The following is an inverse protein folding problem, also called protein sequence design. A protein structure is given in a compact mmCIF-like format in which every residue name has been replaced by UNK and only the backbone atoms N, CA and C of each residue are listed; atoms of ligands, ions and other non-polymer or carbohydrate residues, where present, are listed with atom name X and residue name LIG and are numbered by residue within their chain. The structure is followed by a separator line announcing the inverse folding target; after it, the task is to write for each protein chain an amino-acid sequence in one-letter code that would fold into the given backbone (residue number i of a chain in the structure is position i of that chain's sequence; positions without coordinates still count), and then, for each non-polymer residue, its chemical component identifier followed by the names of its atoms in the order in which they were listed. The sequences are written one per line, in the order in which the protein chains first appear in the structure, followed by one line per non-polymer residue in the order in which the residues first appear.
data_IF_640346291045
#
_entry.id   IF_640346291045
#
_cell.length_a   1.000
_cell.length_b   1.000
_cell.length_c   1.000
_cell.angle_alpha   90.00
_cell.angle_beta   90.00
_cell.angle_gamma   90.00
#
_symmetry.space_group_name_H-M   'P 1'
#
loop_
_entity.id
_entity.type
_entity.pdbx_description
1 polymer ?
#
# COMPACT_ATOMS: atom_id res chain seq x y z
N UNK A 1 1.69 -16.76 9.77
CA UNK A 1 1.71 -17.16 7.99
C UNK A 1 2.80 -17.04 7.52
N UNK A 2 4.21 -16.74 8.33
CA UNK A 2 5.47 -17.70 7.40
C UNK A 2 6.25 -16.62 6.92
N UNK A 3 5.82 -15.93 6.81
CA UNK A 3 6.46 -14.88 6.06
C UNK A 3 7.96 -14.29 7.16
N UNK A 4 8.63 -13.79 6.58
CA UNK A 4 10.38 -13.60 6.57
C UNK A 4 10.04 -11.87 6.50
N UNK A 5 9.77 -11.55 5.66
CA UNK A 5 9.12 -9.94 5.76
C UNK A 5 7.83 -9.79 5.44
N UNK A 6 7.21 -8.61 5.85
CA UNK A 6 6.26 -8.32 5.28
C UNK A 6 5.92 -6.48 5.15
N UNK A 7 5.46 -6.13 4.07
CA UNK A 7 4.86 -4.28 3.99
C UNK A 7 3.49 -4.39 3.82
N UNK A 8 2.95 -3.60 4.68
CA UNK A 8 1.80 -2.91 4.23
C UNK A 8 1.58 -1.64 3.71
N UNK A 9 0.50 -1.46 2.44
CA UNK A 9 0.45 -0.21 1.99
C UNK A 9 -0.40 0.26 2.52
N UNK A 10 -0.46 1.48 3.32
CA UNK A 10 -1.22 1.45 4.12
C UNK A 10 -2.89 2.93 3.16
N UNK A 11 -2.22 3.44 2.16
CA UNK A 11 -3.02 3.74 1.27
C UNK A 11 -4.22 2.87 0.20
N UNK A 12 -3.74 1.35 0.87
CA UNK A 12 -4.56 0.64 0.05
C UNK A 12 -5.55 -0.33 1.07
N UNK A 13 -5.96 -1.30 1.73
CA UNK A 13 -6.96 -1.51 2.73
C UNK A 13 -7.08 -0.51 3.54
N UNK A 14 -5.84 0.34 4.21
CA UNK A 14 -5.97 1.06 5.40
C UNK A 14 -6.82 2.52 4.96
N UNK A 15 -7.37 2.45 3.95
CA UNK A 15 -7.96 3.64 3.27
C UNK A 15 -7.24 5.37 3.76
N UNK A 16 -5.77 5.56 3.97
CA UNK A 16 -5.38 6.44 3.73
C UNK A 16 -4.77 7.16 2.33
N UNK A 17 -4.40 8.92 2.49
CA UNK A 17 -3.92 9.18 0.93
C UNK A 17 -3.32 8.45 0.04
N UNK A 18 -3.11 7.95 -1.77
CA UNK A 18 -1.78 8.30 -2.02
C UNK A 18 -1.44 9.35 -2.11
N UNK A 19 -2.02 10.40 -2.83
CA UNK A 19 -1.45 11.65 -2.67
C UNK A 19 -0.36 11.75 -4.20
N UNK A 20 -0.21 10.65 -4.79
CA UNK A 20 0.74 10.82 -5.70
C UNK A 20 1.70 10.15 -4.91
N UNK A 21 1.94 9.65 -4.29
CA UNK A 21 3.21 9.18 -3.28
C UNK A 21 3.32 9.68 -2.02
N UNK A 22 3.35 11.40 -2.02
CA UNK A 22 3.96 12.09 -1.04
C UNK A 22 2.92 11.89 0.14
N UNK A 23 2.12 11.68 0.75
CA UNK A 23 2.04 10.97 2.16
C UNK A 23 1.89 9.20 2.41
N UNK A 24 3.25 8.63 1.78
CA UNK A 24 3.50 7.39 1.64
C UNK A 24 3.87 7.33 3.00
N UNK A 25 3.19 5.69 3.67
CA UNK A 25 3.35 5.22 4.60
C UNK A 25 3.58 3.76 5.36
N UNK A 26 4.37 2.82 5.46
CA UNK A 26 4.23 1.38 5.14
C UNK A 26 4.99 0.89 6.55
N UNK A 27 4.10 0.71 7.34
CA UNK A 27 4.74 -0.53 8.09
C UNK A 27 5.06 -1.73 8.16
N UNK A 28 6.34 -1.98 8.54
CA UNK A 28 7.37 -3.73 8.14
C UNK A 28 7.43 -4.03 8.53
N UNK A 29 7.08 -5.43 9.11
CA UNK A 29 7.10 -6.53 10.15
C UNK A 29 8.23 -7.38 9.57
N UNK A 30 8.97 -8.02 10.23
CA UNK A 30 10.32 -8.85 10.30
C UNK A 30 10.63 -9.92 10.87
N UNK A 31 10.59 -11.13 10.50
CA UNK A 31 11.48 -11.98 11.32
C UNK A 31 12.20 -12.44 12.58
N UNK A 32 12.60 -12.29 13.33
CA UNK A 32 13.34 -12.63 14.60
C UNK A 32 15.27 -12.50 14.07
N UNK A 33 15.54 -13.04 12.88
CA UNK A 33 16.40 -12.98 12.36
C UNK A 33 16.94 -11.21 11.44
N UNK A 34 15.69 -10.80 10.99
CA UNK A 34 16.06 -9.69 10.32
C UNK A 34 15.86 -8.38 11.78
N UNK A 35 15.76 -8.32 12.70
CA UNK A 35 15.35 -7.15 13.40
C UNK A 35 16.95 -6.92 13.45
N UNK A 36 18.02 -7.11 13.52
CA UNK A 36 19.36 -6.35 13.61
C UNK A 36 19.42 -5.15 12.54
N UNK A 37 18.70 -5.35 11.35
CA UNK A 37 18.87 -4.98 10.29
C UNK A 37 18.07 -4.03 9.35
N UNK A 38 16.94 -4.13 10.37
CA UNK A 38 15.87 -3.03 10.56
C UNK A 38 16.49 -1.30 10.38
N UNK A 39 15.87 -0.23 9.49
CA UNK A 39 16.28 0.60 9.66
C UNK A 39 16.24 1.69 10.86
N UNK A 40 16.64 2.54 11.02
CA UNK A 40 16.73 3.18 12.23
C UNK A 40 16.28 4.91 11.59
N UNK A 41 15.72 5.86 12.39
CA UNK A 41 15.56 5.34 13.97
C UNK A 41 14.25 4.87 14.45
N UNK A 42 14.18 3.76 15.45
CA UNK A 42 13.32 3.22 15.73
C UNK A 42 12.86 3.76 17.45
N UNK A 43 11.87 3.58 17.80
CA UNK A 43 11.74 3.31 18.80
C UNK A 43 10.92 2.20 19.61
N UNK A 44 11.63 2.04 21.26
CA UNK A 44 11.38 1.19 21.62
C UNK A 44 10.80 1.50 23.15
N UNK A 45 9.70 0.79 23.35
CA UNK A 45 9.10 1.35 24.58
C UNK A 45 9.95 0.70 25.80
N UNK A 46 9.80 1.24 26.73
CA UNK A 46 11.10 0.96 27.59
C UNK A 46 9.93 -0.05 29.24
N UNK A 47 11.00 -1.05 29.40
CA UNK A 47 10.24 -2.25 30.37
C UNK A 47 10.18 -1.42 31.63
N UNK A 48 9.21 -1.80 31.87
CA UNK A 48 8.69 -1.13 33.55
C UNK A 48 8.25 -0.01 33.76
N UNK A 49 8.44 1.28 33.12
CA UNK A 49 8.34 2.51 32.61
C UNK A 49 6.75 2.70 32.20
N UNK A 50 5.90 3.19 32.97
CA UNK A 50 4.70 3.53 32.11
C UNK A 50 5.02 4.39 31.02
N UNK A 51 4.12 4.50 29.54
CA UNK A 51 4.18 5.33 27.97
C UNK A 51 5.89 6.27 27.68
N UNK A 52 6.73 5.28 28.20
CA UNK A 52 8.40 5.84 28.14
C UNK A 52 8.68 5.24 26.98
N UNK A 53 9.58 5.65 25.94
CA UNK A 53 10.11 5.08 24.63
C UNK A 53 11.39 5.58 24.84
N UNK A 54 12.56 4.99 24.31
CA UNK A 54 13.60 5.37 23.65
C UNK A 54 13.49 5.25 22.51
N UNK A 55 14.24 6.01 21.79
CA UNK A 55 14.88 6.19 20.25
C UNK A 55 16.27 5.27 20.29
N UNK A 56 16.31 4.88 19.41
CA UNK A 56 17.34 3.91 18.55
C UNK A 56 18.07 4.17 17.67
N UNK A 57 19.29 4.52 17.78
CA UNK A 57 19.75 5.15 16.52
C UNK A 57 20.97 4.30 15.84
N UNK A 58 21.41 4.73 14.57
CA UNK A 58 23.05 3.87 14.34
C UNK A 58 23.78 3.51 15.26
N UNK A 59 24.11 4.50 16.10
CA UNK A 59 25.42 3.86 17.27
C UNK A 59 24.76 2.09 18.04
N UNK A 60 23.15 2.38 18.10
CA UNK A 60 22.71 1.39 18.79
C UNK A 60 22.26 -0.01 18.08
N UNK A 61 22.57 0.25 17.40
CA UNK A 61 22.12 -0.96 16.03
C UNK A 61 23.19 -1.13 14.93
N UNK A 62 24.20 -1.22 15.30
CA UNK A 62 25.54 -1.27 13.91
C UNK A 62 25.19 -1.66 12.77
N UNK A 63 24.64 -3.24 12.83
CA UNK A 63 24.01 -3.95 11.82
C UNK A 63 23.06 -2.98 11.12
N UNK A 64 21.97 -2.23 11.27
CA UNK A 64 20.95 -1.76 10.62
C UNK A 64 21.33 -1.24 8.89
N UNK A 65 20.21 -1.66 8.27
CA UNK A 65 20.66 -0.49 6.81
C UNK A 65 20.56 0.57 6.77
N UNK A 66 20.41 1.54 8.20
CA UNK A 66 20.52 3.03 8.18
C UNK A 66 19.45 3.58 8.37
N UNK A 67 19.27 5.25 7.80
CA UNK A 67 17.84 5.81 7.68
C UNK A 67 17.57 5.65 5.87
N UNK A 68 16.37 5.12 5.88
CA UNK A 68 15.44 5.56 5.01
C UNK A 68 14.99 6.90 4.87
N UNK A 69 14.89 7.23 5.82
CA UNK A 69 14.06 8.83 5.55
C UNK A 69 14.49 10.21 6.67
N UNK A 70 14.31 11.27 6.36
CA UNK A 70 14.93 12.37 8.42
C UNK A 70 14.00 11.82 9.05
N UNK A 71 12.95 11.04 9.72
CA UNK A 71 11.90 11.08 10.36
C UNK A 71 11.24 9.26 10.24
N UNK A 72 10.47 9.13 11.79
CA UNK A 72 10.09 7.94 11.74
C UNK A 72 8.94 7.41 10.55
N UNK A 73 8.34 8.33 9.95
CA UNK A 73 7.72 7.82 9.60
C UNK A 73 6.22 9.34 9.28
N UNK A 74 5.80 8.94 8.51
CA UNK A 74 4.22 10.14 8.01
C UNK A 74 3.32 9.72 9.36
N UNK A 75 3.35 10.87 10.60
CA UNK A 75 2.52 10.34 11.60
C UNK A 75 0.98 10.46 11.23
N UNK A 76 0.65 11.93 10.61
CA UNK A 76 -0.88 11.68 9.80
C UNK A 76 -1.49 10.77 9.43
N UNK A 77 -0.66 10.10 8.62
CA UNK A 77 -0.74 8.75 7.94
C UNK A 77 -1.13 7.55 8.75
N UNK A 78 -0.09 7.51 9.32
CA UNK A 78 -0.60 6.49 10.81
C UNK A 78 -1.41 6.62 11.92
N UNK A 79 -1.63 7.74 11.84
CA UNK A 79 -2.75 7.90 13.10
C UNK A 79 -3.92 7.66 12.36
N UNK A 80 -4.17 8.00 11.03
CA UNK A 80 -5.44 7.97 10.46
C UNK A 80 -5.34 6.45 9.60
N UNK A 81 -4.72 5.57 9.56
CA UNK A 81 -4.92 4.11 9.53
C UNK A 81 -5.06 3.58 10.67
N UNK A 82 -4.53 4.13 12.37
CA UNK A 82 -4.80 3.71 13.32
C UNK A 82 -6.16 3.85 13.69
N UNK A 83 -6.38 5.19 13.43
CA UNK A 83 -8.11 5.21 13.76
C UNK A 83 -8.93 4.29 12.81
N UNK A 84 -8.72 4.34 11.69
CA UNK A 84 -9.45 3.02 10.59
C UNK A 84 -9.56 1.98 11.19
N UNK A 85 -8.35 1.33 12.03
CA UNK A 85 -8.37 -0.04 12.16
C UNK A 85 -8.57 -0.50 13.30
N UNK A 86 -9.13 0.62 14.64
CA UNK A 86 -9.54 1.00 15.52
C UNK A 86 -11.33 0.75 15.39
N UNK A 87 -11.78 1.76 14.34
CA UNK A 87 -13.12 1.55 14.05
C UNK A 87 -13.52 0.71 13.55
N UNK A 88 -13.07 -0.61 12.28
CA UNK A 88 -13.54 -1.81 11.93
C UNK A 88 -13.49 -2.71 12.36
N UNK A 89 -11.90 -3.00 13.41
CA UNK A 89 -12.09 -4.31 14.03
C UNK A 89 -11.41 -5.04 13.12
N UNK A 90 -12.18 -6.26 13.74
CA UNK A 90 -11.00 -7.70 13.03
C UNK A 90 -11.95 -7.89 11.99
N UNK A 91 -13.74 -7.65 12.29
CA UNK A 91 -14.54 -8.37 11.98
C UNK A 91 -14.67 -7.32 10.15
N UNK A 92 -14.62 -5.94 10.72
CA UNK A 92 -15.01 -5.14 9.17
C UNK A 92 -13.26 -5.20 8.65
N UNK A 93 -12.05 -5.36 8.64
CA UNK A 93 -11.15 -5.64 7.66
C UNK A 93 -11.46 -6.91 6.67
N UNK A 94 -11.82 -7.75 7.33
CA UNK A 94 -12.75 -9.35 6.87
C UNK A 94 -13.53 -8.14 5.84
N UNK A 95 -14.68 -7.83 6.31
CA UNK A 95 -15.75 -7.42 5.16
C UNK A 95 -14.98 -6.28 4.14
N UNK A 96 -14.18 -5.53 4.96
CA UNK A 96 -13.06 -4.69 3.70
C UNK A 96 -13.15 -4.97 2.55
N UNK A 97 -12.24 -6.54 2.67
CA UNK A 97 -11.08 -7.22 2.08
C UNK A 97 -12.24 -7.95 0.79
N UNK A 98 -13.55 -9.15 1.29
CA UNK A 98 -14.25 -9.17 0.71
C UNK A 98 -15.03 -8.29 0.03
N UNK A 99 -15.80 -7.29 -0.08
CA UNK A 99 -15.96 -5.86 -0.10
C UNK A 99 -15.26 -5.32 -1.78
N UNK A 100 -13.85 -5.28 -1.06
CA UNK A 100 -13.25 -4.85 -2.23
C UNK A 100 -12.49 -5.89 -3.85
N UNK A 101 -12.86 -7.25 -3.19
CA UNK A 101 -12.37 -8.24 -4.10
C UNK A 101 -14.09 -8.40 -4.87
N UNK A 102 -15.07 -7.80 -4.11
CA UNK A 102 -16.40 -7.93 -4.96
C UNK A 102 -16.41 -7.03 -5.90
N UNK A 103 -16.35 -5.64 -5.58
CA UNK A 103 -16.40 -4.19 -6.46
C UNK A 103 -15.51 -4.60 -7.43
N UNK A 104 -14.06 -5.23 -7.66
CA UNK A 104 -13.04 -5.08 -8.49
C UNK A 104 -13.71 -6.31 -9.77
N UNK A 105 -14.06 -7.18 -9.32
CA UNK A 105 -14.48 -8.12 -10.18
C UNK A 105 -16.22 -7.72 -10.95
N UNK A 106 -16.93 -7.14 -10.02
CA UNK A 106 -17.93 -6.73 -10.55
C UNK A 106 -17.83 -5.59 -11.57
N UNK A 107 -16.78 -4.42 -10.88
CA UNK A 107 -17.02 -3.38 -12.14
C UNK A 107 -15.66 -3.94 -13.19
N UNK A 108 -14.77 -4.90 -13.03
CA UNK A 108 -14.30 -5.49 -14.51
C UNK A 108 -15.13 -6.01 -15.70
N UNK A 109 -16.28 -6.97 -14.71
CA UNK A 109 -17.05 -7.36 -15.47
C UNK A 109 -17.99 -6.56 -16.38
N UNK A 110 -18.08 -5.59 -15.74
CA UNK A 110 -19.31 -4.69 -16.59
C UNK A 110 -18.34 -3.53 -17.29
N UNK A 111 -17.14 -3.27 -16.89
CA UNK A 111 -16.40 -2.56 -18.09
C UNK A 111 -15.77 -3.33 -19.09
N UNK A 112 -15.99 -4.54 -19.33
CA UNK A 112 -15.22 -5.67 -20.59
C UNK A 112 -16.97 -5.90 -21.12
N UNK A 113 -18.45 -5.76 -20.59
CA UNK A 113 -19.53 -5.48 -21.25
C UNK A 113 -20.23 -4.54 -21.76
N UNK A 114 -19.09 -3.29 -22.18
CA UNK A 114 -18.94 -2.16 -22.54
C UNK A 114 -18.10 -1.90 -23.33
N UNK A 115 -17.39 -3.07 -23.70
CA UNK A 115 -16.28 -3.14 -24.42
C UNK A 115 -15.01 -2.79 -24.25
N UNK A 116 -14.89 -2.44 -22.98
CA UNK A 116 -13.37 -2.22 -22.11
C UNK A 116 -12.50 -2.67 -22.50
N UNK A 117 -10.83 -3.00 -22.79
CA UNK A 117 -9.78 -4.10 -22.90
C UNK A 117 -9.28 -4.32 -21.31
N UNK A 118 -9.66 -5.33 -21.12
CA UNK A 118 -9.01 -5.97 -19.23
C UNK A 118 -7.65 -6.18 -19.99
N UNK A 119 -6.41 -5.86 -19.28
CA UNK A 119 -5.60 -6.54 -19.50
C UNK A 119 -5.27 -7.85 -19.14
N UNK A 120 -6.02 -8.09 -18.21
CA UNK A 120 -5.59 -9.95 -17.91
C UNK A 120 -7.43 -10.53 -17.62
N UNK A 121 -8.13 -10.30 -18.84
CA UNK A 121 -9.45 -10.44 -19.23
C UNK A 121 -9.82 -11.88 -18.11
N UNK A 122 -9.20 -12.86 -18.60
CA UNK A 122 -9.11 -14.50 -17.38
C UNK A 122 -9.18 -14.36 -15.99
N UNK A 123 -8.31 -13.56 -15.37
CA UNK A 123 -7.65 -13.36 -14.21
C UNK A 123 -9.36 -12.43 -13.38
N UNK A 124 -9.04 -13.28 -12.10
CA UNK A 124 -9.84 -12.58 -10.87
C UNK A 124 -9.32 -11.96 -10.35
N UNK A 125 -9.94 -10.71 -10.05
CA UNK A 125 -8.79 -9.56 -9.59
C UNK A 125 -9.00 -10.23 -7.96
N UNK A 126 -8.36 -9.33 -7.12
CA UNK A 126 -7.85 -9.28 -5.60
C UNK A 126 -8.95 -8.05 -4.94
N UNK A 127 -8.20 -6.68 -5.43
CA UNK A 127 -8.94 -5.47 -5.26
C UNK A 127 -8.77 -4.53 -6.19
N UNK A 128 -8.10 -5.00 -7.16
CA UNK A 128 -7.93 -3.76 -8.59
C UNK A 128 -7.33 -4.85 -9.33
N UNK A 129 -7.91 -3.99 -10.73
CA UNK A 129 -7.51 -4.75 -12.19
C UNK A 129 -7.22 -3.67 -12.89
N UNK A 130 -6.65 -4.14 -14.54
CA UNK A 130 -6.14 -3.23 -15.37
C UNK A 130 -6.59 -2.95 -16.68
N UNK A 131 -6.99 -1.85 -17.17
CA UNK A 131 -8.43 -1.64 -18.10
C UNK A 131 -6.89 -0.59 -19.02
N UNK A 132 -7.06 -1.58 -20.19
CA UNK A 132 -6.17 -1.06 -21.42
C UNK A 132 -7.01 0.13 -22.29
N UNK A 133 -6.66 1.30 -21.90
CA UNK A 133 -6.76 2.01 -23.49
C UNK A 133 -5.91 2.16 -24.36
N UNK A 134 -5.54 1.40 -24.93
CA UNK A 134 -4.38 1.70 -25.88
C UNK A 134 -5.26 1.24 -27.11
N UNK A 135 -6.97 1.06 -27.42
CA UNK A 135 -7.46 0.98 -28.55
C UNK A 135 -7.95 2.28 -28.66
N UNK A 136 -8.59 2.91 -27.53
CA UNK A 136 -9.53 3.86 -27.48
C UNK A 136 -8.29 4.99 -27.54
N UNK A 137 -7.24 5.06 -27.66
CA UNK A 137 -6.43 6.03 -27.84
C UNK A 137 -5.83 6.12 -28.96
N UNK A 138 -5.88 5.01 -29.52
CA UNK A 138 -5.27 4.82 -31.27
C UNK A 138 -6.36 5.12 -31.94
N UNK A 139 -7.61 4.88 -31.67
CA UNK A 139 -8.82 5.31 -32.26
C UNK A 139 -9.26 7.12 -32.57
N UNK A 140 -8.93 7.39 -31.30
CA UNK A 140 -8.86 8.84 -31.05
C UNK A 140 -7.82 9.55 -31.82
N UNK A 141 -6.75 9.32 -31.85
CA UNK A 141 -5.60 9.81 -32.64
C UNK A 141 -5.67 9.50 -33.96
N UNK A 142 -6.38 8.72 -34.65
CA UNK A 142 -6.50 8.04 -36.06
C UNK A 142 -7.51 9.75 -36.50
N UNK A 143 -8.49 9.52 -35.44
CA UNK A 143 -9.98 10.66 -36.22
C UNK A 143 -9.28 11.48 -36.02
N UNK A 144 -8.13 12.31 -34.67
CA UNK A 144 -7.71 13.74 -35.23
C UNK A 144 -6.84 14.50 -36.43
N UNK A 145 -6.29 12.67 -37.25
CA UNK A 145 -5.47 13.24 -38.22
C UNK A 145 -3.46 13.17 -37.28
N UNK A 146 -3.72 13.17 -36.17
CA UNK A 146 -2.26 13.27 -35.39
C UNK A 146 -1.29 11.97 -35.98
N UNK A 147 -1.26 12.26 -37.64
CA UNK A 147 -0.38 11.67 -38.11
C UNK A 147 0.85 12.25 -38.96
N UNK A 148 1.55 12.50 -37.64
CA UNK A 148 2.53 13.21 -37.50
C UNK A 148 3.18 13.84 -36.32
N UNK A 149 3.84 13.00 -35.70
CA UNK A 149 5.34 13.39 -35.19
C UNK A 149 6.20 12.16 -34.98
N UNK A 150 7.11 11.94 -35.69
CA UNK A 150 8.00 11.27 -36.52
C UNK A 150 9.02 10.98 -35.09
#
# INVERSE_FOLDING_TARGET
MGFDVLHMNLHKTFATPHGGGGPGAGPVGVGEKLLPFLPVPLFRRLDGVDESYKAIWEKDCPASIGRLSAFGGNSGILLRALSYALLLGREGFTRVSEFSTLNANYMAARLKKLGFHLAYPNRRASHEFIVSLQREFKEIMLQKNYNTIG
#
